data_IF_772497890137
#
_entry.id   IF_772497890137
#
_cell.length_a   1.000
_cell.length_b   1.000
_cell.length_c   1.000
_cell.angle_alpha   90.00
_cell.angle_beta   90.00
_cell.angle_gamma   90.00
#
_symmetry.space_group_name_H-M   'P 1'
#
loop_
_entity.id
_entity.type
_entity.pdbx_description
1 polymer ?
#
# COMPACT_ATOMS: atom_id res chain seq x y z
N UNK A 1 -17.03 -0.59 36.36
CA UNK A 1 -18.53 -0.22 35.29
C UNK A 1 -17.68 1.45 34.94
N UNK A 2 -16.87 2.07 35.29
CA UNK A 2 -16.35 3.56 34.92
C UNK A 2 -15.42 3.53 33.66
N UNK A 3 -14.68 2.73 33.86
CA UNK A 3 -13.04 2.20 32.81
C UNK A 3 -13.76 1.74 31.87
N UNK A 4 -14.64 0.81 31.73
CA UNK A 4 -15.13 0.36 30.35
C UNK A 4 -15.96 1.49 29.65
N UNK A 5 -16.71 2.00 30.33
CA UNK A 5 -17.45 3.18 29.60
C UNK A 5 -16.64 4.38 28.65
N UNK A 6 -15.44 4.78 29.86
CA UNK A 6 -13.97 5.82 29.29
C UNK A 6 -13.76 5.72 28.10
N UNK A 7 -13.32 4.02 27.87
CA UNK A 7 -12.81 3.46 26.97
C UNK A 7 -13.41 3.83 25.65
N UNK A 8 -15.15 3.48 25.85
CA UNK A 8 -15.81 3.15 24.66
C UNK A 8 -16.34 4.42 24.24
N UNK A 9 -16.28 5.45 25.26
CA UNK A 9 -16.27 7.35 24.70
C UNK A 9 -15.20 7.65 23.70
N UNK A 10 -13.68 7.10 24.15
CA UNK A 10 -12.36 7.72 23.43
C UNK A 10 -12.65 6.76 22.37
N UNK A 11 -13.19 5.17 22.12
CA UNK A 11 -13.20 5.00 20.99
C UNK A 11 -13.94 5.63 20.00
N UNK A 12 -15.28 6.26 20.35
CA UNK A 12 -16.42 6.62 19.57
C UNK A 12 -15.82 7.93 18.86
N UNK A 13 -15.15 9.21 19.90
CA UNK A 13 -14.51 9.91 19.32
C UNK A 13 -13.47 10.13 18.34
N UNK A 14 -12.64 9.00 18.70
CA UNK A 14 -11.56 8.39 17.67
C UNK A 14 -11.66 8.36 16.45
N UNK A 15 -12.85 7.41 16.28
CA UNK A 15 -13.94 6.81 15.47
C UNK A 15 -14.49 8.33 14.21
N UNK A 16 -15.12 9.38 15.17
CA UNK A 16 -15.51 10.67 14.87
C UNK A 16 -14.58 11.53 13.90
N UNK A 17 -13.43 11.16 15.10
CA UNK A 17 -12.21 12.32 14.18
C UNK A 17 -11.32 11.68 12.70
N UNK A 18 -11.28 10.80 12.80
CA UNK A 18 -10.72 9.95 11.94
C UNK A 18 -11.84 9.44 10.45
N UNK A 19 -13.18 10.04 10.70
CA UNK A 19 -14.30 9.83 9.98
C UNK A 19 -14.40 11.20 9.36
N UNK A 20 -13.90 11.96 10.17
CA UNK A 20 -13.84 13.39 9.57
C UNK A 20 -12.93 13.93 8.72
N UNK A 21 -11.81 13.00 8.66
CA UNK A 21 -10.26 13.17 7.82
C UNK A 21 -10.71 12.49 6.92
N UNK A 22 -11.36 11.77 6.50
CA UNK A 22 -12.45 10.49 5.28
C UNK A 22 -12.93 11.12 4.25
N UNK A 23 -13.36 11.98 5.38
CA UNK A 23 -14.62 13.04 4.35
C UNK A 23 -14.16 13.91 3.88
N UNK A 24 -13.00 14.41 4.07
CA UNK A 24 -12.41 15.68 3.37
C UNK A 24 -11.95 14.78 1.95
N UNK A 25 -11.37 15.88 1.18
CA UNK A 25 -10.32 15.59 -0.39
C UNK A 25 -9.08 15.15 0.12
N UNK A 26 -8.66 13.69 0.10
CA UNK A 26 -7.00 13.38 0.31
C UNK A 26 -6.12 14.02 0.23
N UNK A 27 -5.57 15.30 -0.85
CA UNK A 27 -5.03 15.84 -0.64
C UNK A 27 -4.92 17.30 -1.23
N UNK A 28 -6.34 17.71 -0.02
CA UNK A 28 -6.52 19.43 -0.04
C UNK A 28 -5.67 19.97 1.13
N UNK A 29 -5.84 18.73 2.49
CA UNK A 29 -5.22 19.76 4.11
C UNK A 29 -4.15 20.65 3.61
N UNK A 30 -3.65 21.72 3.95
CA UNK A 30 -2.31 21.86 4.04
C UNK A 30 -1.22 20.90 4.85
N UNK A 31 0.18 21.30 4.95
CA UNK A 31 1.01 19.89 5.47
C UNK A 31 0.79 20.58 7.65
N UNK A 32 0.98 21.74 7.24
CA UNK A 32 1.23 22.07 8.96
C UNK A 32 0.07 21.26 9.55
N UNK A 33 -1.57 22.10 9.12
CA UNK A 33 -2.44 21.52 9.59
C UNK A 33 -2.55 20.01 9.47
N UNK A 34 -2.40 19.39 8.90
CA UNK A 34 -2.38 18.02 8.61
C UNK A 34 -1.69 17.17 9.94
N UNK A 35 -0.07 17.47 9.98
CA UNK A 35 0.97 17.18 11.02
C UNK A 35 0.39 17.13 12.26
N UNK A 36 -0.07 18.57 12.77
CA UNK A 36 -0.50 18.99 14.36
C UNK A 36 -1.86 17.64 14.18
N UNK A 37 -2.65 17.83 12.81
CA UNK A 37 -4.06 16.90 13.55
C UNK A 37 -4.12 15.33 13.52
N UNK A 38 -2.84 14.76 12.75
CA UNK A 38 -2.56 13.89 12.56
C UNK A 38 -1.60 13.13 14.06
N UNK A 39 -0.67 14.12 14.60
CA UNK A 39 0.10 13.36 15.88
C UNK A 39 -1.18 14.01 17.19
N UNK A 40 -1.84 14.20 16.97
CA UNK A 40 -3.07 14.11 18.26
C UNK A 40 -3.82 12.84 17.77
N UNK A 41 -4.42 12.70 16.79
CA UNK A 41 -5.30 11.43 16.68
C UNK A 41 -3.85 10.19 16.73
N UNK A 42 -2.37 10.10 16.31
CA UNK A 42 -1.62 8.68 16.56
C UNK A 42 -1.38 8.84 18.48
N UNK A 43 -1.55 9.90 18.98
CA UNK A 43 -1.34 10.00 20.48
C UNK A 43 -2.25 9.39 20.44
N UNK A 44 -3.64 9.53 20.61
CA UNK A 44 -5.25 8.90 21.04
C UNK A 44 -4.64 7.50 20.86
N UNK A 45 -4.42 6.97 19.59
CA UNK A 45 -4.22 5.54 18.92
C UNK A 45 -3.28 4.34 19.62
N UNK A 46 -2.13 5.18 19.75
CA UNK A 46 -1.28 4.69 20.91
C UNK A 46 -1.78 4.53 22.47
N UNK A 47 -2.59 5.37 23.26
CA UNK A 47 -2.72 5.32 24.68
C UNK A 47 -4.57 4.29 24.33
N UNK A 48 -5.35 4.42 23.05
CA UNK A 48 -6.43 3.32 22.85
C UNK A 48 -5.41 2.07 22.99
N UNK A 49 -4.39 2.27 22.36
CA UNK A 49 -3.64 0.44 21.72
C UNK A 49 -2.97 -0.01 23.35
N UNK A 50 -2.49 0.82 24.18
CA UNK A 50 -2.24 0.88 25.45
C UNK A 50 -3.21 -0.36 26.37
N UNK A 51 -4.26 0.51 26.50
CA UNK A 51 -5.00 0.13 27.64
C UNK A 51 -5.65 -1.04 27.09
N UNK A 52 -5.31 -1.67 25.88
CA UNK A 52 -6.17 -3.15 24.96
C UNK A 52 -5.04 -4.28 25.28
N UNK A 53 -3.71 -3.92 25.13
CA UNK A 53 -2.65 -4.63 25.24
C UNK A 53 -1.16 -3.78 26.13
N UNK A 54 -1.03 -4.96 27.47
CA UNK A 54 0.02 -5.05 28.06
C UNK A 54 1.16 -5.31 27.40
N UNK A 55 1.92 -5.62 26.59
CA UNK A 55 2.65 -5.67 25.90
C UNK A 55 2.74 -4.93 24.92
N UNK A 56 1.69 -4.09 24.41
CA UNK A 56 2.31 -2.50 23.58
C UNK A 56 2.53 -1.64 24.64
N UNK A 57 2.12 -1.59 25.71
CA UNK A 57 1.63 -0.64 26.58
C UNK A 57 3.04 -0.59 27.07
N UNK A 58 3.82 -1.85 27.72
CA UNK A 58 5.33 -1.86 28.12
C UNK A 58 6.16 -1.42 26.76
N UNK A 59 6.15 -1.78 25.67
CA UNK A 59 6.72 -1.41 24.43
C UNK A 59 6.92 0.58 24.45
N UNK A 60 6.02 1.18 24.91
CA UNK A 60 5.28 2.67 24.48
C UNK A 60 6.43 3.01 25.81
N UNK A 61 6.00 2.55 27.12
CA UNK A 61 6.78 3.01 28.33
C UNK A 61 7.88 2.92 27.99
N UNK A 62 8.95 2.25 27.43
CA UNK A 62 9.84 2.01 27.38
C UNK A 62 10.91 2.78 26.35
N UNK A 63 10.03 3.51 25.62
CA UNK A 63 10.55 4.48 23.90
C UNK A 63 10.84 5.77 24.77
N UNK A 64 12.16 6.36 24.13
CA UNK A 64 12.67 7.39 24.07
C UNK A 64 12.30 8.48 24.69
N UNK A 65 11.15 8.47 23.85
CA UNK A 65 10.12 10.26 23.87
C UNK A 65 8.98 9.66 24.72
N UNK A 66 8.33 10.02 25.55
CA UNK A 66 6.82 9.79 26.03
C UNK A 66 6.09 10.59 25.65
N UNK A 67 5.13 10.20 25.23
CA UNK A 67 3.53 10.60 23.91
C UNK A 67 3.55 12.06 24.46
N UNK A 68 3.43 12.37 25.80
CA UNK A 68 3.16 13.70 26.40
C UNK A 68 4.21 14.61 25.60
N UNK A 69 5.35 14.59 25.79
CA UNK A 69 6.77 15.18 24.69
C UNK A 69 6.60 15.50 23.43
N UNK A 70 6.15 14.15 22.46
CA UNK A 70 6.14 14.16 21.34
C UNK A 70 5.68 15.22 20.93
N UNK A 71 6.28 16.51 19.53
CA UNK A 71 6.36 17.30 19.32
C UNK A 71 5.93 16.96 18.07
N UNK A 72 6.42 15.74 16.88
CA UNK A 72 6.69 15.27 16.17
C UNK A 72 6.04 13.77 16.12
N UNK A 73 5.11 13.79 14.47
CA UNK A 73 4.93 12.20 14.29
C UNK A 73 6.09 11.04 14.24
N UNK A 74 7.36 11.80 14.24
CA UNK A 74 8.68 10.68 13.61
C UNK A 74 8.97 10.83 15.04
N UNK A 75 8.74 11.25 16.56
CA UNK A 75 9.09 11.14 17.98
C UNK A 75 8.23 10.14 18.57
N UNK A 76 7.44 9.75 17.69
CA UNK A 76 5.98 8.73 18.49
C UNK A 76 6.81 6.93 18.50
N UNK A 77 6.44 6.21 18.98
CA UNK A 77 6.37 4.75 19.17
C UNK A 77 6.61 4.10 17.81
N UNK A 78 6.86 3.46 16.89
CA UNK A 78 6.83 2.90 15.38
C UNK A 78 6.93 1.15 15.88
N UNK A 79 6.27 0.20 14.79
CA UNK A 79 6.50 -1.13 15.12
C UNK A 79 7.17 -1.29 13.90
N UNK A 80 7.96 -2.42 13.55
CA UNK A 80 8.68 -3.16 12.08
C UNK A 80 7.83 -4.17 12.04
N UNK A 81 7.24 -4.10 10.70
CA UNK A 81 6.42 -4.85 9.83
C UNK A 81 6.46 -5.96 10.06
N UNK A 82 7.80 -6.77 10.46
CA UNK A 82 8.35 -7.47 10.97
C UNK A 82 7.41 -8.27 11.83
N UNK A 83 6.97 -7.67 12.27
CA UNK A 83 6.23 -7.99 13.90
C UNK A 83 4.61 -9.00 13.33
N UNK A 84 4.38 -8.62 12.31
CA UNK A 84 2.83 -9.14 12.07
C UNK A 84 3.20 -10.43 11.42
N UNK A 85 4.46 -11.06 10.69
CA UNK A 85 4.24 -12.71 10.94
C UNK A 85 4.15 -13.36 12.48
N UNK A 86 4.07 -12.36 13.52
CA UNK A 86 3.91 -13.51 14.37
C UNK A 86 2.34 -14.54 14.44
N UNK A 87 2.43 -15.17 15.25
CA UNK A 87 1.61 -16.53 15.69
C UNK A 87 1.01 -16.43 16.66
N UNK A 88 -0.02 -16.29 17.67
CA UNK A 88 -1.00 -15.56 17.17
C UNK A 88 -1.00 -14.00 16.72
N UNK A 89 -2.10 -13.52 15.05
CA UNK A 89 -1.47 -11.78 14.65
C UNK A 89 -2.02 -11.45 15.72
N UNK A 90 -0.99 -9.88 15.84
CA UNK A 90 -1.39 -8.99 16.31
C UNK A 90 -2.58 -8.18 16.15
N UNK A 91 -3.54 -8.56 17.42
CA UNK A 91 -5.15 -7.69 17.93
C UNK A 91 -4.71 -6.93 19.08
N UNK A 92 -5.49 -6.26 18.75
CA UNK A 92 -6.52 -4.82 19.62
C UNK A 92 -8.11 -5.02 20.21
N UNK A 93 -8.28 -6.33 19.43
CA UNK A 93 -9.93 -6.23 19.31
C UNK A 93 -9.67 -7.93 19.48
N UNK A 94 -11.58 -8.46 20.71
CA UNK A 94 -11.14 -9.58 20.55
C UNK A 94 -11.63 -10.49 19.59
N UNK A 95 -11.25 -12.24 19.19
CA UNK A 95 -11.28 -12.40 18.39
C UNK A 95 -12.72 -13.07 17.87
N UNK A 96 -14.08 -12.52 18.75
CA UNK A 96 -15.60 -12.64 18.15
C UNK A 96 -15.58 -11.53 17.49
N UNK A 97 -14.80 -10.28 17.45
CA UNK A 97 -14.92 -8.70 16.64
C UNK A 97 -14.61 -9.15 15.31
N UNK A 98 -13.50 -10.15 14.97
CA UNK A 98 -12.43 -10.29 14.09
C UNK A 98 -13.39 -10.38 12.86
N UNK A 99 -13.56 -9.69 11.83
CA UNK A 99 -14.39 -10.08 10.90
C UNK A 99 -13.42 -10.71 9.48
N UNK A 100 -12.42 -10.60 9.40
CA UNK A 100 -11.52 -10.84 8.24
C UNK A 100 -10.16 -10.71 8.94
N UNK A 101 -9.11 -11.70 7.98
CA UNK A 101 -7.82 -11.48 8.48
C UNK A 101 -6.78 -11.52 7.17
N UNK A 102 -5.91 -10.92 6.75
CA UNK A 102 -5.23 -10.30 5.63
C UNK A 102 -4.27 -11.00 5.25
N UNK A 103 -3.82 -11.44 4.44
CA UNK A 103 -2.36 -12.24 4.61
C UNK A 103 -1.32 -11.16 3.36
N UNK A 104 0.11 -11.25 3.26
CA UNK A 104 0.33 -10.42 2.56
C UNK A 104 0.85 -11.82 1.73
N UNK A 105 1.65 -11.23 0.26
CA UNK A 105 2.03 -12.17 -0.68
C UNK A 105 2.90 -12.32 -0.06
N UNK A 106 3.53 -14.06 0.47
CA UNK A 106 4.75 -14.82 0.49
C UNK A 106 5.42 -15.11 -0.52
N UNK A 107 6.66 -15.03 -0.96
CA UNK A 107 7.44 -15.63 -1.40
C UNK A 107 7.39 -17.26 -0.66
N UNK A 108 7.42 -18.18 -1.52
CA UNK A 108 7.94 -19.70 -0.87
C UNK A 108 8.48 -20.10 0.08
N UNK A 109 8.68 -20.06 0.91
CA UNK A 109 9.23 -20.75 1.92
C UNK A 109 9.00 -19.49 3.16
N UNK A 110 8.48 -18.35 3.09
CA UNK A 110 8.43 -17.17 3.91
C UNK A 110 7.15 -17.12 5.12
N UNK A 111 7.14 -16.50 6.25
CA UNK A 111 5.75 -16.35 6.46
C UNK A 111 5.33 -15.46 6.18
N UNK A 112 3.83 -15.16 5.29
CA UNK A 112 3.01 -14.03 5.19
C UNK A 112 3.01 -13.43 6.75
N UNK A 113 2.71 -12.00 6.65
CA UNK A 113 1.94 -11.07 7.15
C UNK A 113 0.88 -11.55 7.72
N UNK A 114 0.05 -11.21 8.68
CA UNK A 114 -1.51 -11.18 8.83
C UNK A 114 -2.01 -9.78 9.79
N UNK A 115 -3.03 -9.25 9.02
CA UNK A 115 -3.47 -8.46 10.07
C UNK A 115 -5.12 -8.88 9.90
N UNK A 116 -5.24 -8.77 11.35
CA UNK A 116 -7.41 -9.17 11.71
C UNK A 116 -8.12 -7.44 11.79
N UNK A 117 -8.70 -7.50 11.07
CA UNK A 117 -10.00 -6.44 10.69
C UNK A 117 -11.39 -6.85 11.19
N UNK A 118 -11.39 -5.77 12.14
CA UNK A 118 -12.68 -5.47 12.82
C UNK A 118 -14.01 -5.19 11.64
N UNK A 119 -15.13 -4.73 11.48
CA UNK A 119 -15.98 -4.45 11.34
C UNK A 119 -15.86 -2.63 10.77
N UNK A 120 -15.28 -2.11 11.83
CA UNK A 120 -14.98 -0.44 11.84
C UNK A 120 -13.99 -0.33 10.96
N UNK A 121 -12.65 -1.02 11.40
CA UNK A 121 -11.28 -0.99 10.78
C UNK A 121 -11.46 -1.06 9.14
N UNK A 122 -12.46 -2.18 8.91
CA UNK A 122 -12.65 -3.05 7.18
C UNK A 122 -13.17 -1.67 6.10
N UNK A 123 -14.28 -1.28 7.40
CA UNK A 123 -14.87 0.01 6.71
C UNK A 123 -13.79 1.30 6.23
N UNK A 124 -13.86 1.77 7.02
CA UNK A 124 -12.27 2.65 7.16
C UNK A 124 -11.52 2.56 6.08
N UNK A 125 -10.62 1.51 6.05
CA UNK A 125 -10.00 1.61 4.88
C UNK A 125 -10.37 0.62 4.21
N UNK A 126 -11.63 0.23 3.55
CA UNK A 126 -12.07 0.79 2.07
C UNK A 126 -12.45 2.04 1.64
N UNK A 127 -13.09 2.54 2.65
CA UNK A 127 -13.25 3.90 2.05
C UNK A 127 -11.92 5.07 1.78
N UNK A 128 -11.12 4.91 2.65
CA UNK A 128 -9.51 5.54 2.42
C UNK A 128 -9.00 5.02 0.84
N UNK A 129 -8.91 3.97 0.81
CA UNK A 129 -8.99 3.05 -0.71
C UNK A 129 -9.56 4.00 -1.67
N UNK A 130 -10.66 3.97 -1.71
CA UNK A 130 -11.89 4.76 -2.51
C UNK A 130 -11.40 5.92 -2.44
N UNK A 131 -11.51 6.86 -1.46
CA UNK A 131 -10.97 8.22 -1.56
C UNK A 131 -9.88 8.24 -2.59
N UNK A 132 -8.79 8.04 -2.05
CA UNK A 132 -7.57 7.74 -2.76
C UNK A 132 -7.56 7.82 -4.30
N UNK A 133 -8.08 6.51 -4.81
CA UNK A 133 -8.50 6.11 -5.86
C UNK A 133 -9.19 7.30 -7.19
N UNK A 134 -10.38 7.55 -6.20
CA UNK A 134 -11.52 8.14 -6.90
C UNK A 134 -10.75 9.54 -7.47
N UNK A 135 -9.32 10.24 -6.80
CA UNK A 135 -8.86 11.37 -7.03
C UNK A 135 -8.05 11.41 -8.04
N UNK A 136 -7.63 9.85 -8.67
CA UNK A 136 -6.49 9.90 -9.41
C UNK A 136 -7.46 9.65 -11.05
N UNK A 137 -8.64 8.53 -10.74
CA UNK A 137 -8.97 7.97 -12.05
C UNK A 137 -10.62 8.56 -11.84
N UNK A 138 -11.12 9.23 -11.25
CA UNK A 138 -12.62 10.54 -10.77
C UNK A 138 -13.38 9.08 -10.33
N UNK A 139 -14.58 9.83 -10.21
CA UNK A 139 -15.43 8.89 -9.27
C UNK A 139 -16.88 8.15 -10.25
N UNK A 140 -16.29 8.06 -11.76
CA UNK A 140 -17.69 7.63 -12.57
C UNK A 140 -17.19 5.54 -12.10
N UNK A 141 -18.24 5.40 -12.15
CA UNK A 141 -18.70 3.40 -12.19
C UNK A 141 -17.99 3.42 -13.61
N UNK A 142 -17.10 2.41 -14.14
CA UNK A 142 -16.83 1.95 -15.37
C UNK A 142 -16.80 0.60 -15.47
N UNK A 143 -16.44 -0.02 -16.98
CA UNK A 143 -16.41 -1.37 -17.15
C UNK A 143 -14.91 -1.71 -15.92
N UNK A 144 -14.64 -2.88 -15.60
CA UNK A 144 -13.05 -3.05 -14.66
C UNK A 144 -12.58 -4.46 -15.37
N UNK A 145 -11.94 -4.06 -15.81
CA UNK A 145 -10.54 -5.24 -16.56
C UNK A 145 -9.78 -5.82 -15.26
N UNK A 146 -9.65 -7.08 -14.66
CA UNK A 146 -8.95 -7.19 -13.82
C UNK A 146 -7.94 -8.89 -14.99
N UNK A 147 -6.59 -8.26 -14.74
CA UNK A 147 -5.44 -9.60 -15.38
C UNK A 147 -5.05 -10.46 -14.20
N UNK A 148 -6.16 -11.15 -13.98
CA UNK A 148 -6.16 -12.03 -13.35
C UNK A 148 -7.14 -13.30 -13.40
N UNK A 149 -6.99 -14.66 -12.84
CA UNK A 149 -8.20 -15.45 -12.95
C UNK A 149 -9.51 -15.36 -12.52
N UNK A 150 -10.42 -15.83 -12.65
CA UNK A 150 -12.02 -15.82 -12.20
C UNK A 150 -11.97 -15.97 -10.77
N UNK A 151 -11.04 -17.33 -10.30
CA UNK A 151 -11.25 -18.09 -8.90
C UNK A 151 -10.79 -16.83 -8.03
N UNK A 152 -9.66 -15.78 -8.36
CA UNK A 152 -9.01 -14.57 -7.60
C UNK A 152 -10.23 -13.45 -7.48
N UNK A 153 -11.09 -13.50 -7.91
CA UNK A 153 -11.82 -12.83 -7.98
C UNK A 153 -12.88 -13.30 -7.13
N UNK A 154 -13.20 -14.48 -6.31
CA UNK A 154 -14.24 -15.46 -5.51
C UNK A 154 -14.17 -14.22 -4.25
N UNK A 155 -15.29 -14.60 -3.69
CA UNK A 155 -14.75 -14.12 -1.39
C UNK A 155 -14.46 -15.05 -1.21
N UNK A 156 -13.70 -15.30 -0.70
CA UNK A 156 -12.49 -16.18 0.04
C UNK A 156 -12.31 -15.56 1.42
N UNK A 157 -12.67 -16.39 2.66
CA UNK A 157 -12.76 -15.99 3.96
C UNK A 157 -10.80 -15.29 4.60
N UNK A 158 -9.97 -15.69 3.90
CA UNK A 158 -8.61 -14.84 4.20
C UNK A 158 -8.54 -14.50 2.27
N UNK A 159 -8.71 -13.08 2.32
CA UNK A 159 -8.16 -12.35 0.95
C UNK A 159 -6.38 -11.93 1.33
N UNK A 160 -5.78 -12.69 0.58
CA UNK A 160 -4.16 -12.28 -0.09
C UNK A 160 -4.37 -10.19 -0.57
N UNK A 161 -3.44 -9.56 -0.37
CA UNK A 161 -3.09 -8.97 -0.93
C UNK A 161 -3.71 -8.26 -2.16
N UNK A 162 -3.52 -9.56 -3.08
CA UNK A 162 -3.82 -9.08 -4.54
C UNK A 162 -5.50 -9.04 -4.78
N UNK A 163 -6.35 -10.26 -3.95
CA UNK A 163 -7.67 -10.23 -3.67
C UNK A 163 -8.29 -9.40 -3.09
N UNK A 164 -7.44 -8.44 -2.18
CA UNK A 164 -8.32 -7.58 -1.39
C UNK A 164 -8.01 -5.95 -2.46
N UNK A 165 -7.09 -6.20 -3.31
CA UNK A 165 -6.76 -4.62 -4.23
C UNK A 165 -8.22 -5.09 -5.39
N UNK A 166 -8.07 -5.95 -5.60
CA UNK A 166 -9.50 -6.55 -6.58
C UNK A 166 -10.18 -6.07 -6.00
N UNK A 167 -11.22 -6.64 -4.71
CA UNK A 167 -12.20 -6.09 -4.50
C UNK A 167 -12.76 -4.67 -4.30
N UNK A 168 -11.44 -4.06 -3.79
CA UNK A 168 -11.39 -2.89 -3.50
C UNK A 168 -11.85 -1.65 -4.49
N UNK A 169 -11.30 -2.29 -5.88
CA UNK A 169 -11.72 -1.51 -6.80
C UNK A 169 -12.66 -1.80 -7.65
N UNK A 170 -13.25 -2.92 -6.90
CA UNK A 170 -14.50 -3.35 -7.92
C UNK A 170 -15.90 -2.64 -7.41
N UNK A 171 -15.28 -1.23 -6.39
CA UNK A 171 -16.39 -0.62 -6.46
C UNK A 171 -16.89 0.49 -7.18
N UNK A 172 -15.39 0.51 -8.17
CA UNK A 172 -15.67 0.95 -9.11
C UNK A 172 -16.45 0.93 -10.29
N UNK A 173 -16.81 -0.40 -10.28
CA UNK A 173 -17.30 -1.43 -11.30
C UNK A 173 -18.64 -1.39 -11.71
N UNK A 174 -18.51 -1.23 -12.92
CA UNK A 174 -20.11 -1.33 -13.94
C UNK A 174 -20.21 -2.72 -13.94
N UNK A 175 -19.49 -3.77 -14.36
CA UNK A 175 -19.30 -5.05 -14.48
C UNK A 175 -17.65 -5.02 -14.49
N UNK A 176 -17.64 -6.40 -13.84
CA UNK A 176 -15.88 -6.68 -13.87
C UNK A 176 -15.55 -8.39 -14.98
N UNK A 177 -14.53 -8.44 -14.91
CA UNK A 177 -14.14 -9.23 -16.07
C UNK A 177 -12.59 -9.59 -15.86
N UNK A 178 -12.64 -10.90 -15.63
CA UNK A 178 -11.02 -11.43 -15.71
C UNK A 178 -10.72 -11.74 -17.03
N UNK A 179 -9.38 -11.41 -17.56
CA UNK A 179 -8.94 -11.93 -18.57
C UNK A 179 -8.02 -13.09 -18.67
N UNK A 180 -7.72 -13.54 -17.48
CA UNK A 180 -6.31 -14.59 -17.22
C UNK A 180 -7.32 -15.89 -16.87
N UNK A 181 -7.05 -17.12 -17.42
CA UNK A 181 -7.52 -18.27 -17.41
C UNK A 181 -5.98 -19.30 -17.18
N UNK A 182 -6.21 -20.55 -16.11
CA UNK A 182 -5.50 -22.05 -16.12
C UNK A 182 -5.54 -22.62 -17.28
N UNK A 183 -4.42 -22.98 -17.88
CA UNK A 183 -4.15 -23.39 -18.78
C UNK A 183 -4.06 -24.85 -18.44
N UNK A 184 -4.29 -26.10 -19.29
CA UNK A 184 -4.14 -27.95 -19.05
C UNK A 184 -3.15 -28.07 -18.10
N UNK A 185 -1.62 -27.56 -17.88
CA UNK A 185 -0.77 -27.20 -17.29
C UNK A 185 -1.34 -26.97 -15.92
N UNK A 186 -1.69 -26.19 -15.84
CA UNK A 186 -2.04 -25.13 -14.28
C UNK A 186 -1.27 -23.78 -14.78
N UNK A 187 -0.97 -23.01 -15.62
CA UNK A 187 -0.20 -22.12 -16.08
C UNK A 187 -1.11 -20.81 -16.16
N UNK A 188 -0.75 -19.47 -15.94
CA UNK A 188 -1.68 -18.68 -16.19
C UNK A 188 -1.45 -18.64 -17.96
N UNK A 189 -2.89 -18.46 -18.71
CA UNK A 189 -2.50 -17.25 -20.18
C UNK A 189 -3.48 -16.50 -19.96
N UNK A 190 -3.28 -16.07 -20.78
CA UNK A 190 -4.37 -14.75 -21.76
C UNK A 190 -5.75 -15.15 -22.53
N UNK A 191 -6.87 -15.10 -21.57
CA UNK A 191 -7.99 -15.32 -22.42
C UNK A 191 -8.29 -14.27 -23.90
N UNK A 192 -7.32 -14.68 -25.02
CA UNK A 192 -7.55 -13.06 -25.91
C UNK A 192 -8.84 -13.08 -26.55
N UNK A 193 -9.12 -14.15 -26.76
CA UNK A 193 -11.24 -13.80 -26.99
C UNK A 193 -12.12 -12.78 -26.57
N UNK A 194 -11.22 -13.61 -25.73
CA UNK A 194 -12.50 -13.10 -24.31
C UNK A 194 -12.08 -11.20 -24.09
N UNK A 195 -10.92 -10.74 -24.08
CA UNK A 195 -10.14 -9.35 -23.91
C UNK A 195 -10.13 -8.97 -24.92
N UNK A 196 -10.18 -9.50 -26.91
CA UNK A 196 -10.62 -8.88 -27.47
C UNK A 196 -12.22 -8.01 -27.81
N UNK A 197 -13.19 -9.34 -27.43
CA UNK A 197 -14.44 -8.63 -27.89
C UNK A 197 -14.65 -7.70 -26.13
N UNK A 198 -14.43 -7.89 -25.24
CA UNK A 198 -14.29 -6.86 -24.15
C UNK A 198 -13.67 -5.49 -24.74
N UNK A 199 -12.35 -5.46 -25.47
CA UNK A 199 -12.12 -4.41 -25.65
C UNK A 199 -12.79 -3.86 -27.34
N UNK A 200 -13.36 -4.51 -27.80
CA UNK A 200 -14.48 -4.03 -28.67
C UNK A 200 -15.58 -3.49 -28.22
N UNK A 201 -15.98 -4.42 -27.11
CA UNK A 201 -17.21 -3.72 -26.89
C UNK A 201 -17.54 -2.26 -25.85
N UNK A 202 -16.05 -1.75 -25.19
CA UNK A 202 -15.79 -0.81 -24.23
C UNK A 202 -14.76 0.66 -24.93
N UNK A 203 -14.84 0.00 -26.24
CA UNK A 203 -14.05 1.05 -27.01
C UNK A 203 -13.95 2.22 -27.03
N UNK A 204 -15.50 2.98 -26.99
CA UNK A 204 -15.82 4.72 -26.26
C UNK A 204 -15.74 4.70 -24.63
N UNK A 205 -15.52 3.90 -24.32
CA UNK A 205 -16.19 3.74 -22.79
C UNK A 205 -14.70 4.46 -21.83
N UNK A 206 -14.90 4.48 -20.85
CA UNK A 206 -13.77 4.69 -19.43
C UNK A 206 -13.47 3.15 -19.18
N UNK A 207 -12.30 3.14 -19.09
CA UNK A 207 -12.46 1.65 -18.24
C UNK A 207 -11.39 1.69 -17.60
N UNK A 208 -11.13 0.73 -16.45
CA UNK A 208 -10.35 0.57 -15.37
C UNK A 208 -9.77 -0.61 -15.18
N UNK A 209 -8.35 -0.78 -15.61
CA UNK A 209 -7.85 -2.06 -15.53
C UNK A 209 -6.74 -2.15 -14.03
N UNK A 210 -6.62 -3.19 -13.97
CA UNK A 210 -6.05 -3.91 -12.90
C UNK A 210 -5.38 -4.95 -12.93
N UNK A 211 -4.11 -5.19 -12.35
CA UNK A 211 -2.79 -6.00 -12.03
C UNK A 211 -1.56 -6.07 -11.68
N UNK A 212 -0.95 -7.34 -11.27
CA UNK A 212 0.29 -6.58 -10.44
C UNK A 212 1.18 -6.67 -11.83
N UNK A 213 2.55 -5.68 -11.75
CA UNK A 213 3.43 -6.09 -12.68
C UNK A 213 3.81 -6.69 -13.50
N UNK A 214 4.07 -7.80 -12.76
CA UNK A 214 4.93 -9.05 -13.23
C UNK A 214 4.10 -10.15 -14.57
N UNK A 215 2.88 -9.77 -13.68
CA UNK A 215 1.46 -10.55 -14.55
C UNK A 215 0.83 -9.54 -15.82
N UNK A 216 0.74 -8.67 -16.13
CA UNK A 216 0.88 -7.60 -17.08
C UNK A 216 1.43 -7.71 -17.88
N UNK A 217 3.07 -7.63 -17.59
CA UNK A 217 3.78 -7.70 -18.52
C UNK A 217 4.07 -9.29 -19.31
N UNK A 218 3.59 -9.69 -18.63
CA UNK A 218 4.10 -11.75 -18.89
C UNK A 218 2.61 -12.13 -19.13
N UNK A 219 1.68 -11.72 -19.28
CA UNK A 219 0.43 -12.64 -19.78
C UNK A 219 -0.29 -11.47 -20.49
N UNK A 220 0.20 -10.14 -20.92
CA UNK A 220 -0.72 -9.09 -21.24
C UNK A 220 0.03 -8.72 -22.36
N UNK A 221 1.56 -8.10 -22.36
CA UNK A 221 2.30 -6.60 -23.17
C UNK A 221 2.89 -7.80 -23.41
N UNK A 222 3.50 -8.82 -23.56
CA UNK A 222 4.40 -9.71 -24.60
C UNK A 222 3.78 -10.74 -25.02
N UNK A 223 2.97 -11.07 -24.89
CA UNK A 223 1.85 -11.74 -25.98
C UNK A 223 1.34 -10.86 -26.70
N UNK A 224 0.68 -9.79 -26.26
CA UNK A 224 0.28 -9.10 -27.53
C UNK A 224 0.87 -8.04 -28.32
N UNK A 225 2.67 -8.06 -28.10
CA UNK A 225 3.10 -7.30 -28.59
C UNK A 225 3.49 -8.61 -29.73
N UNK A 226 3.84 -9.86 -29.13
CA UNK A 226 4.62 -10.17 -30.11
C UNK A 226 3.48 -10.61 -31.27
N UNK A 227 1.69 -10.78 -31.24
CA UNK A 227 1.12 -10.73 -31.82
C UNK A 227 0.85 -9.66 -32.64
N UNK A 228 1.22 -8.43 -32.29
CA UNK A 228 1.18 -7.16 -33.09
C UNK A 228 -0.31 -6.81 -32.98
N UNK A 229 -0.74 -6.95 -31.94
CA UNK A 229 -2.13 -6.59 -31.39
C UNK A 229 -2.15 -5.28 -30.56
N UNK A 230 -3.34 -4.04 -31.00
CA UNK A 230 -3.46 -3.17 -30.11
C UNK A 230 -5.12 -3.87 -29.81
N UNK A 231 -5.33 -2.83 -28.56
CA UNK A 231 -6.66 -2.64 -28.02
C UNK A 231 -7.85 -2.21 -28.49
N UNK A 232 -7.03 -0.73 -28.44
CA UNK A 232 -7.50 0.62 -29.30
C UNK A 232 -8.84 1.05 -28.09
N UNK A 233 -8.07 1.03 -26.94
CA UNK A 233 -8.71 1.27 -25.52
C UNK A 233 -8.43 2.49 -24.78
N UNK A 234 -8.17 3.99 -25.69
CA UNK A 234 -7.55 5.33 -25.29
C UNK A 234 -8.08 5.83 -23.75
N UNK A 235 -9.48 5.60 -23.28
CA UNK A 235 -9.89 6.28 -22.19
C UNK A 235 -9.51 5.22 -21.06
N UNK A 236 -8.46 4.15 -21.15
CA UNK A 236 -8.16 3.20 -19.76
C UNK A 236 -7.51 3.84 -19.14
N UNK A 237 -7.78 3.79 -18.04
CA UNK A 237 -6.96 3.69 -16.39
C UNK A 237 -6.25 2.46 -15.95
N UNK A 238 -4.97 2.28 -16.32
CA UNK A 238 -4.36 1.65 -15.84
C UNK A 238 -3.91 1.16 -13.89
N UNK A 239 -4.02 0.41 -13.14
CA UNK A 239 -3.99 0.39 -11.77
C UNK A 239 -2.82 -0.43 -11.76
N UNK A 240 -1.81 -0.48 -11.81
CA UNK A 240 -0.92 -1.55 -11.41
C UNK A 240 0.26 -1.65 -10.01
N UNK A 241 0.59 -2.85 -9.31
CA UNK A 241 1.46 -2.69 -8.46
C UNK A 241 2.49 -3.67 -8.13
N UNK A 242 3.08 -4.08 -6.98
CA UNK A 242 3.81 -5.48 -6.65
C UNK A 242 5.12 -4.96 -7.71
N UNK A 243 6.47 -5.69 -7.15
CA UNK A 243 7.48 -5.92 -8.30
C UNK A 243 7.64 -7.08 -8.90
N UNK A 244 9.28 -7.27 -9.73
CA UNK A 244 9.31 -8.23 -10.14
C UNK A 244 9.26 -9.76 -9.93
N UNK A 245 9.32 -9.74 -8.40
CA UNK A 245 9.55 -11.12 -7.71
C UNK A 245 10.65 -11.81 -8.10
N UNK A 246 10.12 -12.96 -8.35
CA UNK A 246 11.44 -14.19 -8.96
C UNK A 246 12.15 -14.16 -10.66
N UNK A 247 11.32 -13.07 -11.06
CA UNK A 247 11.21 -12.23 -12.32
C UNK A 247 11.98 -11.01 -12.35
N UNK A 248 12.62 -10.88 -11.47
CA UNK A 248 13.43 -9.92 -11.61
C UNK A 248 14.54 -9.48 -13.22
N UNK A 249 15.43 -10.73 -13.59
CA UNK A 249 16.33 -11.34 -14.41
C UNK A 249 15.20 -10.49 -16.06
N UNK A 250 14.10 -10.51 -15.85
CA UNK A 250 12.62 -10.15 -17.22
C UNK A 250 12.39 -8.75 -17.17
N UNK A 251 13.17 -8.05 -15.75
CA UNK A 251 12.63 -6.67 -15.27
C UNK A 251 12.65 -5.63 -15.95
N UNK A 252 12.34 -5.03 -16.57
CA UNK A 252 12.10 -3.79 -17.64
C UNK A 252 12.38 -2.45 -16.63
N UNK A 253 12.70 -1.21 -17.24
CA UNK A 253 12.56 -0.29 -16.79
C UNK A 253 11.36 0.22 -16.52
N UNK A 254 10.75 1.01 -15.26
CA UNK A 254 9.73 1.61 -15.59
C UNK A 254 8.99 2.58 -16.76
N UNK A 255 9.46 3.49 -17.30
CA UNK A 255 9.84 3.56 -18.27
C UNK A 255 9.28 2.98 -19.61
N UNK A 256 9.80 1.84 -19.96
CA UNK A 256 9.64 1.04 -20.46
C UNK A 256 8.52 0.18 -20.50
N UNK A 257 8.41 -0.10 -18.91
CA UNK A 257 6.74 -0.96 -18.98
C UNK A 257 5.73 0.32 -19.12
N UNK A 258 6.07 1.49 -18.91
CA UNK A 258 4.55 1.97 -19.17
C UNK A 258 4.58 2.80 -20.66
N UNK A 259 5.60 2.82 -21.40
CA UNK A 259 5.02 3.38 -22.67
C UNK A 259 4.64 1.68 -23.69
N UNK A 260 5.51 0.39 -23.28
CA UNK A 260 5.07 -0.77 -24.08
C UNK A 260 3.61 -0.62 -23.66
N UNK A 261 3.09 -1.11 -22.36
CA UNK A 261 1.59 -0.95 -21.87
C UNK A 261 0.93 -0.12 -22.37
N UNK A 262 0.90 1.20 -22.43
CA UNK A 262 0.21 2.33 -23.51
C UNK A 262 0.07 2.27 -24.46
N UNK A 263 1.04 2.04 -25.21
CA UNK A 263 0.98 1.12 -26.92
C UNK A 263 -0.14 0.28 -27.06
N UNK A 264 -0.14 -1.14 -26.11
CA UNK A 264 -0.71 -1.98 -26.15
C UNK A 264 -2.13 -1.54 -25.96
N UNK A 265 -2.52 -0.56 -25.08
CA UNK A 265 -4.16 -0.09 -25.38
C UNK A 265 -4.47 0.95 -25.91
N UNK A 266 -3.36 1.92 -26.98
CA UNK A 266 -3.39 3.02 -27.26
C UNK A 266 -4.01 3.90 -26.65
N UNK A 267 -3.40 4.37 -25.07
CA UNK A 267 -3.65 5.10 -24.68
C UNK A 267 -2.76 6.05 -24.36
N UNK A 268 -2.67 7.28 -23.42
CA UNK A 268 -1.46 8.19 -22.72
C UNK A 268 -0.77 7.57 -21.15
N UNK A 269 0.62 7.62 -21.81
CA UNK A 269 1.39 6.93 -20.60
C UNK A 269 0.59 7.31 -18.91
N UNK A 270 0.66 8.65 -18.54
CA UNK A 270 -0.34 8.84 -17.56
C UNK A 270 -1.24 8.50 -17.12
N UNK A 271 -1.93 7.58 -17.89
CA UNK A 271 -2.94 6.81 -17.66
C UNK A 271 -2.43 5.42 -17.16
N UNK A 272 -1.07 5.51 -17.08
CA UNK A 272 -0.70 4.07 -16.61
C UNK A 272 0.16 4.23 -15.35
N UNK A 273 -1.02 3.79 -14.40
CA UNK A 273 -0.50 4.44 -12.83
C UNK A 273 0.09 3.50 -11.80
N UNK A 274 1.57 3.20 -11.40
CA UNK A 274 1.83 2.03 -10.18
C UNK A 274 1.39 2.69 -9.01
N UNK A 275 0.90 1.78 -7.86
CA UNK A 275 1.05 2.30 -6.69
C UNK A 275 1.28 1.34 -5.89
N UNK A 276 2.33 2.07 -4.44
CA UNK A 276 3.19 1.29 -3.88
C UNK A 276 1.55 1.32 -2.11
N UNK A 277 2.26 -0.07 -1.69
CA UNK A 277 0.83 -0.46 -0.66
C UNK A 277 1.18 -1.81 -0.28
N UNK A 278 1.02 -1.90 1.03
CA UNK A 278 1.24 -3.45 1.57
C UNK A 278 -0.46 -3.49 2.65
N UNK A 279 -0.40 -5.10 2.84
CA UNK A 279 -0.92 -5.41 3.42
C UNK A 279 -0.81 -5.05 5.08
N UNK A 280 -0.43 -4.36 5.67
CA UNK A 280 -0.10 -3.51 6.82
C UNK A 280 -0.55 -1.91 7.18
N UNK A 281 -0.45 -1.86 6.08
CA UNK A 281 -1.26 -0.63 5.91
C UNK A 281 -2.23 -0.46 4.96
N UNK A 282 -3.05 -1.81 4.63
CA UNK A 282 -4.22 -1.58 3.96
C UNK A 282 -5.28 -0.18 4.12
N UNK A 283 -5.99 0.11 3.30
CA UNK A 283 -6.57 1.53 3.01
C UNK A 283 -6.17 2.50 2.69
N UNK A 284 -4.34 2.55 2.82
CA UNK A 284 -3.57 3.37 2.25
C UNK A 284 -2.68 2.77 1.30
N UNK A 285 -3.59 3.91 0.07
CA UNK A 285 -2.02 3.26 -1.72
C UNK A 285 -1.94 4.76 -1.73
N UNK A 286 -0.26 4.64 -2.59
CA UNK A 286 0.47 5.48 -2.85
C UNK A 286 0.67 5.18 -4.23
N UNK A 287 -0.27 5.95 -4.69
CA UNK A 287 -0.41 5.77 -6.54
C UNK A 287 0.54 7.27 -6.96
N UNK A 288 1.08 6.97 -8.04
CA UNK A 288 1.85 7.86 -8.74
C UNK A 288 1.37 9.01 -9.25
N UNK A 289 1.06 10.27 -9.45
CA UNK A 289 0.80 11.38 -10.05
C UNK A 289 1.70 11.49 -11.70
N UNK A 290 1.03 12.20 -12.41
CA UNK A 290 1.72 12.52 -13.58
C UNK A 290 2.82 13.19 -13.65
N UNK A 291 3.69 13.13 -12.52
CA UNK A 291 4.97 14.14 -11.96
C UNK A 291 5.81 12.32 -11.76
N UNK A 292 5.36 11.22 -11.71
CA UNK A 292 6.14 10.35 -10.81
C UNK A 292 6.19 9.91 -9.20
N UNK A 293 5.79 10.64 -8.63
CA UNK A 293 5.63 11.08 -7.21
C UNK A 293 4.28 10.73 -6.53
N UNK A 294 4.91 9.51 -5.52
CA UNK A 294 3.44 9.27 -4.80
C UNK A 294 3.07 10.14 -4.01
N UNK A 295 1.88 10.33 -3.15
CA UNK A 295 1.15 12.00 -2.58
C UNK A 295 0.66 10.84 -1.20
N UNK A 296 0.71 11.60 -0.31
CA UNK A 296 0.15 11.04 0.92
C UNK A 296 -0.43 11.39 1.19
N UNK A 297 -1.98 10.67 1.62
CA UNK A 297 -3.31 11.65 1.77
C UNK A 297 -3.50 12.20 2.99
N UNK A 298 -4.41 12.79 3.74
CA UNK A 298 -4.82 13.50 4.77
C UNK A 298 -4.53 12.70 6.01
N UNK A 299 -4.99 11.14 5.75
CA UNK A 299 -5.32 10.33 7.15
C UNK A 299 -3.75 9.47 7.05
N UNK A 300 -2.76 10.05 6.55
CA UNK A 300 -1.71 9.06 6.79
C UNK A 300 -0.67 9.94 6.64
N UNK A 301 0.50 9.74 6.95
CA UNK A 301 2.17 10.19 6.57
C UNK A 301 3.21 9.35 5.98
N UNK A 302 4.43 9.87 5.71
CA UNK A 302 5.71 9.18 5.24
C UNK A 302 6.77 9.76 5.96
N UNK A 303 7.53 8.60 6.96
CA UNK A 303 8.98 9.78 7.07
C UNK A 303 9.78 8.35 6.82
N UNK A 304 10.74 8.93 6.47
CA UNK A 304 11.96 8.14 5.47
C UNK A 304 13.12 8.82 6.92
N UNK A 305 13.77 7.15 7.32
CA UNK A 305 14.42 7.24 8.00
C UNK A 305 16.15 6.74 7.86
N UNK A 306 17.02 7.23 8.30
CA UNK A 306 18.17 6.32 8.30
C UNK A 306 18.60 4.97 8.58
N UNK A 307 18.84 3.88 7.86
CA UNK A 307 18.72 2.68 8.38
C UNK A 307 19.69 2.62 9.29
N UNK A 308 20.84 3.12 9.65
CA UNK A 308 21.50 2.89 10.82
C UNK A 308 21.26 3.12 11.88
N UNK A 309 20.75 4.50 12.05
CA UNK A 309 20.49 5.04 13.20
C UNK A 309 19.06 5.57 13.55
N UNK A 310 18.15 4.81 12.86
CA UNK A 310 16.82 5.15 12.33
C UNK A 310 16.04 6.62 12.90
N UNK A 311 17.07 7.51 12.65
CA UNK A 311 16.66 8.86 12.70
C UNK A 311 15.65 9.01 11.42
N UNK A 312 14.43 10.29 11.73
CA UNK A 312 14.04 10.93 10.23
C UNK A 312 15.66 11.47 9.42
N UNK A 313 14.95 11.47 8.10
CA UNK A 313 16.60 12.53 7.24
C UNK A 313 15.39 13.28 6.58
N UNK A 314 16.14 14.25 6.32
CA UNK A 314 15.79 15.83 5.52
C UNK A 314 15.24 14.79 3.81
N UNK A 315 14.50 15.94 3.45
CA UNK A 315 14.03 15.81 1.75
C UNK A 315 15.10 15.60 0.93
N UNK A 316 14.89 14.73 0.37
CA UNK A 316 15.90 14.66 -0.70
C UNK A 316 16.99 13.18 -0.28
N UNK A 317 17.08 12.95 1.20
CA UNK A 317 17.79 11.40 1.59
C UNK A 317 17.28 10.56 1.59
N UNK A 318 17.72 9.18 1.00
CA UNK A 318 17.28 8.20 0.87
C UNK A 318 17.32 7.35 2.65
N UNK A 319 16.35 6.47 2.56
CA UNK A 319 16.27 6.01 3.65
C UNK A 319 15.30 4.66 3.94
N UNK A 320 14.85 4.22 5.34
CA UNK A 320 13.28 3.42 5.31
C UNK A 320 12.37 3.91 5.24
N UNK A 321 11.43 3.40 4.27
CA UNK A 321 10.40 3.69 4.24
C UNK A 321 9.45 3.80 5.97
N UNK A 322 8.94 4.85 6.51
CA UNK A 322 7.88 4.77 7.50
C UNK A 322 6.93 4.76 7.29
N UNK A 323 5.76 4.10 7.14
CA UNK A 323 4.20 4.56 6.96
C UNK A 323 3.50 4.74 8.46
N UNK A 324 2.44 5.74 7.89
CA UNK A 324 1.53 6.08 9.74
C UNK A 324 0.48 6.30 8.62
N UNK A 325 -0.80 5.76 9.50
CA UNK A 325 -2.29 5.47 9.33
C UNK A 325 -3.11 5.85 10.14
N UNK A 326 -4.01 6.62 10.49
CA UNK A 326 -5.10 6.75 11.32
C UNK A 326 -6.12 5.53 10.81
N UNK A 327 -6.16 5.00 10.04
CA UNK A 327 -7.23 4.05 9.60
C UNK A 327 -7.42 2.34 10.46
N UNK A 328 -6.33 2.06 11.18
CA UNK A 328 -6.61 0.87 11.69
C UNK A 328 -6.88 1.20 13.27
N UNK A 329 -7.55 0.45 13.92
CA UNK A 329 -8.34 0.50 15.58
C UNK A 329 -8.35 -1.20 16.00
N UNK A 330 -8.28 -2.17 14.94
CA UNK A 330 -8.66 -3.45 15.45
C UNK A 330 -6.77 -4.46 15.44
N UNK A 331 -5.96 -3.41 14.88
CA UNK A 331 -4.34 -4.04 15.37
C UNK A 331 -3.61 -3.00 15.42
N UNK A 332 -2.31 -3.10 15.97
CA UNK A 332 -1.24 -2.04 16.05
C UNK A 332 -0.70 -1.58 14.45
N UNK A 333 -1.35 -0.88 13.87
CA UNK A 333 -0.83 -1.02 12.51
C UNK A 333 -0.70 0.57 12.30
N UNK A 334 -0.56 1.70 12.85
CA UNK A 334 -1.10 3.03 12.71
C UNK A 334 0.66 3.79 12.18
N UNK A 335 1.57 3.16 13.08
CA UNK A 335 2.98 3.49 12.17
C UNK A 335 3.93 2.83 12.35
N UNK A 336 4.21 2.15 11.00
CA UNK A 336 5.14 0.93 10.54
C UNK A 336 6.48 1.39 10.31
N UNK A 337 7.24 0.88 10.56
CA UNK A 337 8.42 0.71 9.85
C UNK A 337 8.96 -0.45 8.71
N UNK A 338 9.26 -0.20 7.27
CA UNK A 338 8.85 -1.43 6.40
C UNK A 338 10.68 -1.42 6.18
N UNK A 339 10.23 -3.00 5.22
CA UNK A 339 11.92 -3.25 4.88
C UNK A 339 11.71 -2.23 2.99
N UNK A 340 11.24 -1.37 3.00
CA UNK A 340 11.41 -0.49 1.49
C UNK A 340 11.84 0.56 1.74
N UNK A 341 12.89 0.94 0.65
CA UNK A 341 13.83 2.38 0.65
C UNK A 341 12.83 3.46 0.03
N UNK A 342 13.11 4.35 0.20
CA UNK A 342 12.44 5.65 -0.36
C UNK A 342 13.21 7.20 0.21
N UNK A 343 12.55 8.43 -0.81
CA UNK A 343 13.00 9.59 -0.52
C UNK A 343 11.64 10.58 -0.47
N UNK A 344 12.01 11.54 0.70
CA UNK A 344 10.89 12.45 0.19
C UNK A 344 11.32 13.50 -0.39
N UNK A 345 10.46 13.53 -1.78
CA UNK A 345 10.86 14.62 -2.56
C UNK A 345 10.26 16.44 -2.12
N UNK A 346 9.59 16.08 -1.32
CA UNK A 346 9.04 17.42 -0.98
C UNK A 346 7.52 17.59 -0.07
N UNK A 347 7.23 18.39 0.92
CA UNK A 347 5.85 18.62 1.62
C UNK A 347 5.55 20.32 0.34
N UNK A 348 4.28 19.90 -0.32
CA UNK A 348 3.59 20.31 -1.27
C UNK A 348 4.70 20.78 -3.17
N UNK A 349 4.01 21.51 -3.64
CA UNK A 349 4.65 21.96 -4.42
C UNK A 349 5.34 21.09 -5.47
N UNK A 350 4.72 19.95 -5.89
CA UNK A 350 4.47 18.46 -6.86
C UNK A 350 4.57 18.93 -8.24
N UNK A 351 3.77 20.11 -8.60
CA UNK A 351 2.92 20.67 -9.40
C UNK A 351 1.75 19.72 -10.27
N UNK A 352 1.42 18.87 -9.40
CA UNK A 352 0.35 18.10 -9.87
C UNK A 352 -1.41 18.09 -9.88
N UNK A 353 -0.98 19.49 -8.75
CA UNK A 353 -2.53 19.61 -7.82
C UNK A 353 -2.85 19.61 -7.04
N UNK A 354 -2.06 18.53 -6.34
CA UNK A 354 -2.39 17.33 -4.89
C UNK A 354 -0.91 18.03 -4.14
N UNK A 355 -2.02 18.08 -2.94
CA UNK A 355 -1.05 19.24 -1.47
C UNK A 355 -0.30 18.03 -0.79
N UNK A 356 0.14 17.98 0.12
CA UNK A 356 0.95 17.62 1.29
C UNK A 356 2.50 16.97 0.79
N UNK A 357 2.96 15.48 1.70
CA UNK A 357 4.01 15.29 1.54
C UNK A 357 3.79 13.95 0.24
N UNK A 358 5.17 14.53 -0.85
CA UNK A 358 5.11 13.66 -2.08
C UNK A 358 6.89 12.74 -2.21
N UNK A 359 6.49 11.37 -2.68
CA UNK A 359 7.92 10.96 -2.05
C UNK A 359 8.24 9.65 -3.31
N UNK A 360 9.53 8.90 -3.20
CA UNK A 360 9.57 8.05 -3.86
C UNK A 360 9.80 6.72 -3.61
N UNK A 361 9.23 5.41 -4.15
CA UNK A 361 9.63 4.45 -3.32
C UNK A 361 10.83 3.95 -4.14
N UNK A 362 12.07 3.27 -3.64
CA UNK A 362 13.24 3.12 -4.49
C UNK A 362 13.19 1.56 -4.57
N UNK A 363 13.26 0.80 -3.38
CA UNK A 363 13.44 -0.67 -3.43
C UNK A 363 13.15 -0.81 -2.57
N UNK A 364 12.79 -2.67 -2.74
CA UNK A 364 12.66 -3.34 -1.23
C UNK A 364 14.32 -3.69 -0.68
N UNK A 365 14.78 -3.47 0.61
CA UNK A 365 15.82 -3.94 1.37
C UNK A 365 15.45 -5.50 1.30
N UNK A 366 16.73 -6.35 0.71
CA UNK A 366 16.89 -7.93 0.88
C UNK A 366 16.94 -8.03 2.27
N UNK A 367 16.01 -9.32 3.49
CA UNK A 367 16.35 -9.88 4.39
C UNK A 367 18.01 -10.03 4.84
N UNK A 368 18.75 -10.12 4.10
CA UNK A 368 20.39 -10.03 4.66
C UNK A 368 20.79 -9.06 4.83
N UNK A 369 20.16 -7.70 4.43
CA UNK A 369 21.01 -6.30 4.64
C UNK A 369 20.33 -5.96 5.79
N UNK A 370 19.00 -6.23 6.71
CA UNK A 370 18.65 -5.86 7.95
C UNK A 370 18.78 -7.01 8.65
N UNK A 371 19.28 -8.24 8.62
CA UNK A 371 20.18 -8.53 9.92
C UNK A 371 21.28 -8.13 10.16
N UNK A 372 21.77 -6.91 10.65
CA UNK A 372 22.01 -6.00 11.75
C UNK A 372 23.79 -6.19 11.43
N UNK A 373 24.23 -5.74 12.51
CA UNK A 373 25.35 -5.12 13.08
C UNK A 373 26.30 -6.41 13.18
N UNK A 374 26.36 -7.86 12.99
CA UNK A 374 26.81 -8.94 12.67
C UNK A 374 27.84 -9.11 11.10
N UNK A 375 27.75 -8.33 10.59
CA UNK A 375 28.45 -8.09 9.31
C UNK A 375 29.40 -7.60 9.22
N UNK A 376 29.39 -6.17 9.92
CA UNK A 376 30.30 -5.22 9.71
C UNK A 376 31.89 -5.59 10.37
N UNK A 377 31.93 -6.84 10.98
CA UNK A 377 33.63 -6.51 11.63
C UNK A 377 33.70 -8.03 10.21
N UNK A 378 33.48 -8.31 9.21
CA UNK A 378 33.83 -9.75 8.42
C UNK A 378 34.18 -8.94 7.23
N UNK A 379 33.73 -7.48 7.12
CA UNK A 379 34.85 -6.89 5.79
C UNK A 379 35.82 -5.98 5.98
N UNK A 380 36.06 -5.75 7.14
CA UNK A 380 37.23 -5.19 7.50
C UNK A 380 38.41 -5.85 7.86
N UNK A 381 38.67 -7.52 7.86
CA UNK A 381 39.68 -8.12 7.49
C UNK A 381 40.50 -8.62 6.28
N UNK A 382 39.26 -8.57 5.66
CA UNK A 382 39.98 -8.34 3.70
C UNK A 382 40.50 -7.71 3.49
N UNK A 383 40.65 -6.47 4.06
CA UNK A 383 41.54 -5.57 3.48
C UNK A 383 42.50 -5.35 3.90
N UNK A 384 43.43 -6.08 5.12
CA UNK A 384 44.79 -6.09 6.10
C UNK A 384 45.91 -7.32 5.62
N UNK A 385 45.81 -7.81 4.48
CA UNK A 385 46.54 -8.84 4.14
C UNK A 385 46.83 -8.65 2.20
N UNK A 386 47.67 -7.93 2.48
CA UNK A 386 48.27 -7.43 1.08
C UNK A 386 49.74 -7.03 1.25
N UNK A 387 50.79 -7.40 1.28
CA UNK A 387 51.90 -6.82 1.36
C UNK A 387 53.30 -8.51 -0.02
#
# INVERSE_FOLDING_TARGET
>A
MSQLADLHVQLVELEQSIGTLLDTRPYAMAPEQRNEYLLALFKRELEYACERSSRFSNYVRHWPVSLSAADKIADLPYLPVSVFKANPPLSLVPASEVKRTLRSSSTSGQVPSRVVLDAATSRRMTKGVIAIIRDFVGAARRPYLVIDTQENLGRQSELGARGAAIQALGSFATETVSCLLLDSQGELALDSEKLLACAAKWKEAEVLVYGFTYVIWTQLVGPLKRAGITLNLPNVHVLHSGGWKRLEQQAVTKDQFVRDLASVFACAEDRVIDYYGMVENVGVVYPDCARGYKHVPAFAEVIIRDPLTLAPVEAGEQGLVQVCSVLPTSFPGFLLLTDDMGEIIGHDGCGCGRRGTHFRFLRRVPEVEVRGCGNLETTRQRRGGGT
#
